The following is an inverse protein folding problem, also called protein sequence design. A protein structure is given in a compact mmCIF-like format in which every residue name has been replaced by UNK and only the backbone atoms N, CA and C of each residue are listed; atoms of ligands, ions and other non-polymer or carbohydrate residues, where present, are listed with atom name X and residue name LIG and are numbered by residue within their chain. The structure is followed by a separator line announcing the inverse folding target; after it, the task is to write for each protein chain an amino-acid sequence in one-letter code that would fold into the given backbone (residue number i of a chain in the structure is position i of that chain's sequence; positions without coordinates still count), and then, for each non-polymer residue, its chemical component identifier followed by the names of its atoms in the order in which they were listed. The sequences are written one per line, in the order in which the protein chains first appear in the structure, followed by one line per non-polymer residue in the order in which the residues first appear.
data_IF_989554261780
#
_entry.id   IF_989554261780
#
_cell.length_a   1.000
_cell.length_b   1.000
_cell.length_c   1.000
_cell.angle_alpha   90.00
_cell.angle_beta   90.00
_cell.angle_gamma   90.00
#
_symmetry.space_group_name_H-M   'P 1'
#
loop_
_entity.id
_entity.type
_entity.pdbx_description
1 polymer ?
#
# COMPACT_ATOMS: atom_id res chain seq x y z
N UNK A 1 -4.61 2.84 61.93
CA UNK A 1 -4.82 3.79 61.17
C UNK A 1 -4.07 4.48 60.10
N UNK A 2 -4.57 3.70 58.77
CA UNK A 2 -4.19 3.87 57.32
C UNK A 2 -5.42 3.56 56.39
N UNK A 3 -6.71 3.00 57.15
CA UNK A 3 -7.91 2.43 56.47
C UNK A 3 -8.88 4.05 56.18
N UNK A 4 -8.18 5.06 57.39
CA UNK A 4 -9.36 6.07 57.36
C UNK A 4 -9.00 7.31 56.85
N UNK A 5 -7.89 7.09 56.20
CA UNK A 5 -7.63 8.30 55.24
C UNK A 5 -8.07 7.73 53.72
N UNK A 6 -7.52 6.97 52.93
CA UNK A 6 -8.21 6.78 51.94
C UNK A 6 -9.40 6.68 51.80
N UNK A 7 -10.40 6.50 52.56
CA UNK A 7 -12.31 6.76 52.36
C UNK A 7 -12.64 8.35 52.15
N UNK A 8 -11.67 8.78 53.13
CA UNK A 8 -12.30 10.70 52.87
C UNK A 8 -11.93 11.06 51.57
N UNK A 9 -10.70 10.60 50.98
CA UNK A 9 -10.27 11.18 49.29
C UNK A 9 -11.07 10.39 48.53
N UNK A 10 -11.92 9.64 48.55
CA UNK A 10 -12.53 8.93 47.66
C UNK A 10 -13.84 9.43 47.87
N UNK A 11 -14.72 9.91 48.61
CA UNK A 11 -15.54 10.80 49.08
C UNK A 11 -15.31 12.12 48.57
N UNK A 12 -14.00 12.79 48.31
CA UNK A 12 -14.25 14.36 48.22
C UNK A 12 -14.09 14.20 46.60
N UNK A 13 -13.49 13.13 45.83
CA UNK A 13 -13.27 13.16 44.30
C UNK A 13 -15.29 12.86 43.69
N UNK A 14 -15.64 11.74 44.32
CA UNK A 14 -17.22 12.06 44.16
C UNK A 14 -17.66 13.48 43.77
N UNK A 15 -17.91 13.75 45.45
CA UNK A 15 -18.48 14.97 45.21
C UNK A 15 -18.13 16.25 44.35
N UNK A 16 -16.96 16.12 43.91
CA UNK A 16 -16.28 17.23 42.70
C UNK A 16 -16.66 17.12 41.46
N UNK A 17 -16.59 15.69 40.98
CA UNK A 17 -17.43 15.06 39.86
C UNK A 17 -19.15 15.06 40.00
N UNK A 18 -19.70 14.81 40.90
CA UNK A 18 -21.13 15.22 40.75
C UNK A 18 -21.59 16.79 40.81
N UNK A 19 -20.58 17.72 41.35
CA UNK A 19 -20.66 19.38 41.68
C UNK A 19 -20.13 19.48 39.80
N UNK A 20 -19.43 19.12 39.21
CA UNK A 20 -18.81 19.27 38.15
C UNK A 20 -20.15 19.56 36.83
N UNK A 21 -20.47 17.66 37.27
CA UNK A 21 -22.22 17.89 36.38
C UNK A 21 -23.10 18.70 36.84
N UNK A 22 -23.35 19.01 37.77
CA UNK A 22 -24.14 20.22 38.07
C UNK A 22 -24.16 21.32 37.88
N UNK A 23 -22.84 21.82 37.10
CA UNK A 23 -22.40 22.95 36.92
C UNK A 23 -22.73 22.98 35.31
N UNK A 24 -22.04 21.61 34.91
CA UNK A 24 -22.66 21.97 33.24
C UNK A 24 -23.96 21.69 32.71
N UNK A 25 -24.71 20.93 33.48
CA UNK A 25 -26.18 20.93 32.95
C UNK A 25 -27.00 22.72 33.52
N UNK A 26 -26.23 23.10 34.37
CA UNK A 26 -26.90 24.49 34.77
C UNK A 26 -26.55 25.61 33.59
N UNK A 27 -25.13 25.39 33.04
CA UNK A 27 -24.59 26.09 31.90
C UNK A 27 -25.51 25.97 30.27
N UNK A 28 -26.24 24.78 30.29
CA UNK A 28 -26.40 24.55 29.17
C UNK A 28 -27.98 23.40 29.17
N UNK A 29 -29.54 24.25 29.17
CA UNK A 29 -29.95 23.72 29.28
C UNK A 29 -30.25 23.05 27.98
N UNK A 30 -31.11 21.83 27.78
CA UNK A 30 -31.21 20.84 26.90
C UNK A 30 -32.32 21.42 25.35
N UNK A 31 -31.94 22.04 24.80
CA UNK A 31 -33.22 23.14 23.73
C UNK A 31 -33.48 22.31 23.35
N UNK A 32 -35.19 22.39 23.91
CA UNK A 32 -36.73 21.64 23.57
C UNK A 32 -37.10 21.62 22.08
N UNK A 33 -36.95 20.73 21.04
CA UNK A 33 -37.53 21.00 20.22
C UNK A 33 -38.96 20.67 19.79
N UNK A 34 -39.44 22.14 19.17
CA UNK A 34 -40.77 22.24 18.99
C UNK A 34 -41.09 21.14 18.06
N UNK A 35 -42.48 20.45 18.65
CA UNK A 35 -43.67 19.82 17.80
C UNK A 35 -44.37 20.59 16.77
N UNK A 36 -44.69 20.01 15.46
CA UNK A 36 -45.72 20.74 14.87
C UNK A 36 -47.16 20.54 14.91
N UNK A 37 -47.62 21.68 14.88
CA UNK A 37 -48.34 22.16 13.99
C UNK A 37 -49.04 23.89 13.91
N UNK A 38 -49.58 24.02 12.70
CA UNK A 38 -50.21 25.43 12.55
C UNK A 38 -49.30 26.06 11.85
N UNK A 39 -48.48 26.44 10.66
CA UNK A 39 -49.29 27.42 9.98
C UNK A 39 -49.46 27.46 8.44
N UNK A 40 -50.79 26.86 7.46
CA UNK A 40 -50.49 27.34 5.77
C UNK A 40 -49.93 28.43 5.12
N UNK A 41 -49.04 28.37 4.62
CA UNK A 41 -49.67 29.00 2.89
C UNK A 41 -48.38 30.18 2.92
N UNK A 42 -47.88 29.76 1.96
CA UNK A 42 -46.83 30.80 0.69
C UNK A 42 -45.19 30.61 1.10
N UNK A 43 -45.11 29.76 0.19
CA UNK A 43 -43.84 30.33 -0.52
C UNK A 43 -43.45 29.09 -1.70
N UNK A 44 -43.70 29.26 -2.89
CA UNK A 44 -43.24 27.91 -4.01
C UNK A 44 -41.50 29.01 -4.55
N UNK A 45 -40.55 27.93 -3.95
CA UNK A 45 -39.50 28.49 -4.32
C UNK A 45 -39.26 26.78 -5.49
N UNK A 46 -38.73 27.62 -6.32
CA UNK A 46 -39.02 26.64 -7.69
C UNK A 46 -37.63 25.72 -7.11
N UNK A 47 -38.10 24.46 -6.99
CA UNK A 47 -36.65 22.90 -7.23
C UNK A 47 -36.49 23.49 -8.50
N UNK A 48 -35.20 24.01 -8.52
CA UNK A 48 -33.99 23.84 -10.10
C UNK A 48 -33.50 22.40 -9.27
N UNK A 49 -34.09 21.51 -10.08
CA UNK A 49 -33.48 20.08 -10.50
C UNK A 49 -32.21 20.56 -11.00
N UNK A 50 -31.16 20.72 -10.67
CA UNK A 50 -30.18 20.69 -11.06
C UNK A 50 -29.82 19.24 -11.44
N UNK A 51 -30.02 18.73 -12.65
CA UNK A 51 -29.60 16.96 -13.40
C UNK A 51 -28.51 17.90 -13.65
N UNK A 52 -26.84 17.32 -12.73
CA UNK A 52 -26.01 17.26 -12.43
C UNK A 52 -25.96 16.69 -14.41
N UNK A 53 -25.36 17.51 -14.82
CA UNK A 53 -24.94 16.04 -15.85
C UNK A 53 -23.83 15.15 -15.76
N UNK A 54 -23.91 13.96 -16.08
CA UNK A 54 -22.57 13.31 -15.70
C UNK A 54 -21.35 13.33 -15.96
N UNK A 55 -20.98 14.19 -15.11
CA UNK A 55 -19.23 14.31 -15.34
C UNK A 55 -18.48 13.94 -16.63
N UNK A 56 -18.14 13.83 -17.46
CA UNK A 56 -17.58 13.24 -18.40
C UNK A 56 -16.04 12.96 -17.40
N UNK A 57 -15.85 11.22 -17.91
CA UNK A 57 -14.52 11.12 -17.22
C UNK A 57 -13.77 11.25 -17.80
N UNK A 58 -12.62 11.75 -16.82
CA UNK A 58 -10.88 12.24 -17.59
C UNK A 58 -10.31 11.43 -17.32
N UNK A 59 -9.31 10.64 -18.32
CA UNK A 59 -8.09 9.66 -17.74
C UNK A 59 -6.79 10.61 -16.82
N UNK A 60 -6.58 9.67 -15.95
CA UNK A 60 -5.42 10.43 -15.01
C UNK A 60 -4.37 10.38 -15.97
N UNK A 61 -4.03 9.84 -16.89
CA UNK A 61 -2.67 9.63 -18.32
C UNK A 61 -3.63 10.02 -19.53
N UNK A 62 -4.29 11.30 -19.78
CA UNK A 62 -4.82 11.34 -20.87
C UNK A 62 -3.85 10.66 -22.11
N UNK A 63 -2.88 10.70 -22.60
CA UNK A 63 -2.15 10.69 -23.71
C UNK A 63 -2.12 9.36 -23.82
N UNK A 64 -2.29 8.58 -22.78
CA UNK A 64 -2.01 7.03 -22.63
C UNK A 64 -3.23 6.40 -23.30
N UNK A 65 -3.06 5.22 -24.01
CA UNK A 65 -4.11 4.55 -24.51
C UNK A 65 -4.40 3.77 -23.65
N UNK A 66 -4.42 3.45 -22.85
CA UNK A 66 -4.65 2.66 -21.80
C UNK A 66 -4.45 3.19 -20.56
N UNK A 67 -5.63 3.86 -19.32
CA UNK A 67 -5.26 4.63 -18.60
C UNK A 67 -6.42 4.08 -17.50
N UNK A 68 -6.48 5.20 -16.31
CA UNK A 68 -8.01 4.41 -15.59
C UNK A 68 -8.27 6.20 -15.06
N UNK A 69 -9.12 6.28 -14.24
CA UNK A 69 -9.94 7.64 -13.46
C UNK A 69 -10.38 7.03 -11.94
N UNK A 70 -10.58 7.69 -10.78
CA UNK A 70 -11.42 7.43 -9.85
C UNK A 70 -12.34 8.32 -9.20
N UNK A 71 -13.19 8.66 -10.81
CA UNK A 71 -13.93 9.50 -10.65
C UNK A 71 -15.64 9.21 -10.23
N UNK A 72 -16.54 9.75 -9.55
CA UNK A 72 -17.71 9.50 -9.15
C UNK A 72 -17.57 8.46 -8.20
N UNK A 73 -16.57 8.14 -7.23
CA UNK A 73 -16.22 7.28 -6.28
C UNK A 73 -16.73 5.98 -6.92
N UNK A 74 -15.58 6.02 -8.12
CA UNK A 74 -15.76 4.35 -8.74
C UNK A 74 -14.45 4.41 -9.48
N UNK A 75 -14.16 3.21 -10.16
CA UNK A 75 -12.82 3.16 -11.00
C UNK A 75 -12.94 2.86 -11.93
N UNK A 76 -12.61 3.45 -12.83
CA UNK A 76 -13.08 2.94 -14.46
C UNK A 76 -11.88 3.22 -14.94
N UNK A 77 -11.23 1.92 -16.04
CA UNK A 77 -10.42 1.84 -17.26
C UNK A 77 -10.81 2.25 -18.54
N UNK A 78 -9.56 2.58 -18.86
CA UNK A 78 -9.79 2.53 -20.72
C UNK A 78 -9.00 1.93 -21.43
N UNK A 79 -9.33 1.48 -22.42
CA UNK A 79 -7.85 0.70 -23.10
C UNK A 79 -7.90 0.96 -24.81
N UNK A 80 -8.51 2.54 -24.89
CA UNK A 80 -8.62 3.54 -26.00
C UNK A 80 -8.52 4.95 -25.74
N UNK A 81 -7.90 5.29 -25.05
CA UNK A 81 -7.76 6.59 -24.86
C UNK A 81 -9.23 7.42 -24.14
N UNK A 82 -9.56 6.87 -23.52
CA UNK A 82 -10.83 7.33 -22.57
C UNK A 82 -11.79 7.37 -23.99
N UNK A 83 -12.06 6.80 -25.21
CA UNK A 83 -13.41 6.91 -26.15
C UNK A 83 -14.20 6.19 -25.43
N UNK A 84 -13.76 4.72 -24.10
CA UNK A 84 -14.98 3.80 -23.61
C UNK A 84 -14.53 3.57 -22.74
N UNK A 85 -15.16 2.76 -21.82
CA UNK A 85 -14.99 3.50 -19.79
C UNK A 85 -15.76 2.00 -20.08
N UNK A 86 -15.11 1.17 -18.61
CA UNK A 86 -15.25 0.05 -18.22
C UNK A 86 -15.13 0.34 -16.79
N UNK A 87 -15.77 0.08 -16.49
CA UNK A 87 -16.48 0.04 -14.54
C UNK A 87 -15.41 -1.16 -14.06
N UNK A 88 -14.53 -0.77 -13.23
CA UNK A 88 -13.80 -2.25 -12.30
C UNK A 88 -14.68 -2.37 -11.02
N UNK A 89 -15.03 -3.98 -10.70
CA UNK A 89 -16.22 -4.13 -9.83
C UNK A 89 -15.55 -4.02 -8.72
N UNK A 90 -14.72 -3.38 -8.12
CA UNK A 90 -14.43 -2.70 -6.42
C UNK A 90 -14.77 -1.58 -6.19
N UNK A 91 -14.47 -1.11 -4.81
CA UNK A 91 -15.28 0.04 -3.90
C UNK A 91 -13.44 0.26 -4.11
N UNK A 92 -13.96 1.73 -4.25
CA UNK A 92 -12.67 2.83 -4.08
C UNK A 92 -11.87 2.40 -2.71
N UNK A 93 -12.61 2.90 -1.56
CA UNK A 93 -12.45 2.88 -0.24
C UNK A 93 -11.27 1.13 -0.17
N UNK A 94 -11.56 0.04 -0.73
CA UNK A 94 -10.75 -1.50 -0.47
C UNK A 94 -9.84 -0.91 -1.27
N UNK A 95 -9.41 -0.33 -2.28
CA UNK A 95 -8.07 -0.15 -2.99
C UNK A 95 -7.15 0.45 -1.78
N UNK A 96 -8.38 1.34 -1.02
CA UNK A 96 -6.86 2.39 -0.13
C UNK A 96 -6.72 1.69 1.11
N UNK A 97 -7.85 0.67 1.22
CA UNK A 97 -7.87 0.19 3.09
C UNK A 97 -6.52 -0.14 3.61
N UNK A 98 -6.18 -0.07 4.75
CA UNK A 98 -5.05 -0.63 5.63
C UNK A 98 -4.56 0.66 6.06
N UNK A 99 -2.71 0.27 6.04
CA UNK A 99 -2.42 1.68 6.81
C UNK A 99 -2.05 2.31 5.82
N UNK A 100 -2.31 2.64 4.44
CA UNK A 100 -2.54 3.90 3.42
C UNK A 100 -2.89 5.31 3.72
N UNK A 101 -1.56 6.25 4.13
CA UNK A 101 -1.81 7.32 4.00
C UNK A 101 -1.40 8.32 2.95
N UNK A 102 -0.89 7.91 2.01
CA UNK A 102 -0.71 8.66 0.73
C UNK A 102 -2.15 9.14 -0.03
N UNK A 103 -1.86 9.98 -1.18
CA UNK A 103 -2.92 10.44 -2.18
C UNK A 103 -3.88 9.03 -2.71
N UNK A 104 -5.13 9.54 -2.51
CA UNK A 104 -6.08 8.63 -3.23
C UNK A 104 -6.63 9.09 -4.35
N UNK A 105 -5.59 10.26 -4.94
CA UNK A 105 -6.66 10.58 -6.44
C UNK A 105 -6.31 9.56 -7.34
N UNK A 106 -4.87 9.44 -7.43
CA UNK A 106 -4.70 8.45 -7.82
C UNK A 106 -4.13 6.86 -7.35
N UNK A 107 -4.09 5.59 -7.71
CA UNK A 107 -4.46 3.99 -7.77
C UNK A 107 -2.83 4.26 -7.07
N UNK A 108 -2.42 2.97 -5.57
CA UNK A 108 -1.36 3.44 -5.09
C UNK A 108 -0.66 2.24 -5.99
N UNK A 109 0.98 2.97 -6.43
CA UNK A 109 1.66 2.75 -6.79
C UNK A 109 1.91 0.77 -6.62
N UNK A 110 1.95 0.16 -7.77
CA UNK A 110 2.99 -1.64 -7.72
C UNK A 110 1.51 -2.12 -7.09
N UNK A 111 0.17 -1.26 -7.05
CA UNK A 111 -0.99 -2.17 -6.11
C UNK A 111 -1.84 -2.48 -7.45
N UNK A 112 -1.46 -2.37 -8.31
CA UNK A 112 -2.45 -2.82 -9.79
C UNK A 112 -1.38 -3.32 -11.05
N UNK A 113 -1.98 -4.01 -11.92
CA UNK A 113 -1.35 -4.12 -13.43
C UNK A 113 -2.34 -3.43 -14.07
N UNK A 114 -1.64 -2.54 -15.55
CA UNK A 114 -3.00 -2.53 -16.25
C UNK A 114 -2.31 -2.49 -17.83
N UNK A 115 -2.64 -3.55 -18.35
CA UNK A 115 -2.13 -3.66 -19.37
C UNK A 115 -2.88 -3.97 -20.65
N UNK A 116 -2.87 -3.93 -22.29
CA UNK A 116 -3.70 -4.47 -23.03
C UNK A 116 -4.63 -6.12 -22.90
N UNK A 117 -3.19 -6.89 -22.33
CA UNK A 117 -4.07 -8.52 -21.40
C UNK A 117 -4.35 -8.61 -20.49
N UNK A 118 -3.75 -7.35 -19.78
CA UNK A 118 -4.22 -7.72 -18.15
C UNK A 118 -4.69 -6.42 -17.28
N UNK A 119 -5.50 -6.81 -16.67
CA UNK A 119 -6.56 -5.58 -15.77
C UNK A 119 -6.20 -6.57 -14.30
N UNK A 120 -4.94 -5.75 -13.58
CA UNK A 120 -5.15 -6.26 -12.03
C UNK A 120 -5.20 -5.70 -10.85
N UNK A 121 -5.98 -6.07 -9.90
CA UNK A 121 -6.20 -4.64 -8.42
C UNK A 121 -6.22 -5.87 -7.36
N UNK A 122 -5.35 -5.16 -6.31
CA UNK A 122 -4.90 -5.81 -4.96
C UNK A 122 -5.29 -5.14 -4.12
N UNK A 123 -6.36 -5.80 -3.44
CA UNK A 123 -6.65 -4.66 -2.53
C UNK A 123 -7.08 -5.65 -0.85
N UNK A 124 -7.64 -4.77 -0.43
CA UNK A 124 -7.98 -5.55 0.83
C UNK A 124 -9.66 -5.25 1.39
N UNK A 125 -10.06 -6.55 1.93
CA UNK A 125 -11.70 -6.24 2.25
C UNK A 125 -12.15 -6.87 3.39
N UNK A 126 -12.97 -6.38 4.19
CA UNK A 126 -13.29 -6.65 5.35
C UNK A 126 -13.47 -5.85 6.50
N UNK A 127 -14.37 -5.34 7.91
CA UNK A 127 -14.28 -4.35 8.64
C UNK A 127 -13.57 -4.47 9.28
N UNK A 128 -13.40 -4.88 9.82
CA UNK A 128 -12.07 -5.59 11.34
C UNK A 128 -10.36 -5.26 10.60
N UNK A 129 -10.21 -4.19 11.01
CA UNK A 129 -8.68 -4.29 10.77
C UNK A 129 -7.94 -5.60 11.25
N UNK A 130 -7.52 -6.21 12.12
CA UNK A 130 -7.19 -7.28 12.63
C UNK A 130 -7.54 -8.64 11.77
N UNK A 131 -8.30 -8.63 11.08
CA UNK A 131 -9.00 -9.71 9.97
C UNK A 131 -9.70 -9.05 8.93
N UNK A 132 -8.74 -8.97 8.02
CA UNK A 132 -9.33 -8.63 6.52
C UNK A 132 -8.64 -9.56 5.58
N UNK A 133 -9.66 -10.16 4.60
CA UNK A 133 -9.38 -10.55 3.41
C UNK A 133 -7.92 -10.02 2.25
N UNK A 134 -7.03 -10.16 2.31
CA UNK A 134 -6.31 -9.73 0.94
C UNK A 134 -7.04 -10.44 -0.39
N UNK A 135 -7.40 -9.67 -1.49
CA UNK A 135 -7.61 -10.44 -2.75
C UNK A 135 -7.53 -9.59 -3.70
N UNK A 136 -7.37 -10.51 -4.71
CA UNK A 136 -6.71 -10.06 -6.86
C UNK A 136 -7.99 -10.09 -7.53
N UNK A 137 -8.81 -9.15 -7.66
CA UNK A 137 -9.39 -8.95 -8.55
C UNK A 137 -9.40 -8.57 -10.02
N UNK A 138 -9.08 -9.40 -10.90
CA UNK A 138 -8.16 -9.24 -12.32
C UNK A 138 -9.38 -9.67 -13.80
N UNK A 139 -8.86 -9.11 -14.86
CA UNK A 139 -9.14 -9.55 -16.20
C UNK A 139 -8.33 -9.80 -16.79
N UNK A 140 -8.57 -10.41 -18.11
CA UNK A 140 -7.58 -10.72 -19.38
C UNK A 140 -8.11 -10.57 -20.27
N UNK A 141 -9.47 -10.08 -20.60
CA UNK A 141 -10.21 -9.82 -21.86
C UNK A 141 -10.82 -8.06 -21.52
N UNK A 142 -9.94 -7.50 -21.25
CA UNK A 142 -9.86 -5.91 -21.02
C UNK A 142 -11.17 -4.95 -20.36
N UNK A 143 -11.51 -6.30 -19.55
CA UNK A 143 -12.30 -5.78 -18.42
C UNK A 143 -14.26 -5.95 -18.88
N UNK A 144 -14.16 -7.13 -19.75
CA UNK A 144 -15.53 -7.83 -20.11
C UNK A 144 -15.56 -8.46 -19.37
N UNK A 145 -15.05 -9.43 -18.60
CA UNK A 145 -15.31 -10.43 -17.49
C UNK A 145 -14.25 -10.18 -16.03
N UNK A 146 -14.57 -10.38 -14.77
CA UNK A 146 -14.03 -10.14 -14.24
C UNK A 146 -13.98 -11.35 -13.15
N UNK A 147 -12.53 -11.74 -12.76
CA UNK A 147 -12.25 -12.63 -11.68
C UNK A 147 -11.95 -12.89 -10.21
N UNK A 148 -12.45 -12.83 -8.98
CA UNK A 148 -11.89 -12.34 -7.76
C UNK A 148 -10.93 -13.77 -7.28
N UNK A 149 -9.75 -13.36 -6.79
CA UNK A 149 -8.98 -14.23 -6.25
C UNK A 149 -8.97 -14.26 -4.80
N UNK A 150 -8.33 -15.24 -3.74
CA UNK A 150 -8.03 -14.98 -2.32
C UNK A 150 -7.05 -15.33 -2.85
N UNK A 151 -5.90 -13.85 -2.37
CA UNK A 151 -4.66 -14.58 -1.48
C UNK A 151 -4.04 -14.70 -0.68
N UNK A 152 -4.95 -14.51 0.60
CA UNK A 152 -4.69 -14.69 2.39
C UNK A 152 -5.62 -14.21 3.06
N UNK A 153 -6.39 -14.75 4.01
CA UNK A 153 -6.89 -14.21 4.93
C UNK A 153 -6.47 -15.13 6.29
N UNK A 154 -6.74 -14.78 7.30
CA UNK A 154 -6.77 -13.04 7.99
C UNK A 154 -5.46 -12.43 7.49
N UNK A 155 -5.48 -11.11 7.77
CA UNK A 155 -4.35 -10.33 7.02
C UNK A 155 -4.76 -8.89 8.34
N UNK A 156 -3.64 -8.49 8.78
CA UNK A 156 -3.78 -7.14 9.37
C UNK A 156 -3.42 -5.97 8.96
N UNK A 157 -4.46 -5.30 8.41
CA UNK A 157 -3.76 -3.75 8.44
C UNK A 157 -2.75 -3.71 7.27
N UNK A 158 -3.25 -3.69 5.64
CA UNK A 158 -1.73 -3.90 4.77
C UNK A 158 -1.12 -2.21 4.81
N UNK A 159 -0.08 -2.51 4.85
CA UNK A 159 0.82 -0.87 4.43
C UNK A 159 1.52 -1.39 3.05
N UNK A 160 2.33 -1.91 2.95
CA UNK A 160 2.93 -2.30 1.78
C UNK A 160 2.54 -3.01 0.94
N UNK A 161 2.20 -2.94 -0.38
CA UNK A 161 1.38 -3.47 -1.39
C UNK A 161 2.19 -3.76 -2.52
N UNK A 162 2.24 -4.72 -3.91
CA UNK A 162 2.95 -5.17 -4.80
C UNK A 162 2.37 -6.65 -5.69
N UNK A 163 2.07 -5.79 -6.58
CA UNK A 163 1.38 -7.45 -7.37
C UNK A 163 2.55 -7.06 -8.96
N UNK A 164 2.98 -8.12 -9.34
CA UNK A 164 3.35 -8.03 -11.21
C UNK A 164 3.78 -9.43 -11.39
N UNK A 165 3.40 -9.69 -12.93
CA UNK A 165 3.39 -10.66 -13.62
C UNK A 165 4.59 -10.55 -14.48
N UNK A 166 5.27 -11.95 -14.41
CA UNK A 166 6.78 -11.68 -14.66
C UNK A 166 6.19 -12.49 -16.62
N UNK A 167 4.98 -13.23 -17.05
CA UNK A 167 4.85 -13.83 -18.37
C UNK A 167 3.31 -14.10 -17.27
N UNK A 168 2.52 -14.84 -18.55
CA UNK A 168 1.30 -15.03 -18.50
C UNK A 168 0.85 -16.33 -17.41
N UNK A 169 1.89 -16.95 -16.99
CA UNK A 169 1.73 -17.80 -15.56
C UNK A 169 2.23 -17.29 -14.59
N UNK A 170 3.27 -17.32 -14.60
CA UNK A 170 4.31 -16.78 -13.01
C UNK A 170 3.72 -14.98 -12.80
N UNK A 171 3.53 -15.10 -11.74
CA UNK A 171 3.53 -13.51 -10.79
C UNK A 171 3.73 -13.69 -9.30
N UNK A 172 3.88 -12.72 -8.55
CA UNK A 172 4.18 -12.55 -7.18
C UNK A 172 3.46 -11.38 -6.69
N UNK A 173 2.78 -11.58 -5.64
CA UNK A 173 2.15 -10.77 -4.78
C UNK A 173 3.25 -10.27 -3.17
N UNK A 174 3.45 -9.19 -3.04
CA UNK A 174 4.26 -8.95 -1.98
C UNK A 174 3.76 -7.81 -1.05
N UNK A 175 3.22 -8.17 0.16
CA UNK A 175 2.59 -7.43 1.50
C UNK A 175 2.88 -7.46 2.72
N UNK A 176 3.00 -6.26 3.34
CA UNK A 176 3.08 -6.45 4.93
C UNK A 176 2.06 -5.43 5.41
N UNK A 177 1.83 -5.89 6.71
CA UNK A 177 1.19 -5.09 7.33
C UNK A 177 1.34 -5.83 9.61
N UNK A 178 0.35 -5.45 10.15
CA UNK A 178 0.29 -5.75 11.69
C UNK A 178 1.53 -5.08 12.00
N UNK A 179 1.70 -3.64 12.00
CA UNK A 179 2.67 -3.20 12.43
C UNK A 179 2.76 -2.97 13.75
N UNK A 180 3.68 -3.24 15.20
CA UNK A 180 3.68 -3.36 16.27
C UNK A 180 5.35 -2.88 16.85
N UNK A 181 5.59 -1.45 17.32
CA UNK A 181 6.75 -1.46 17.88
C UNK A 181 8.30 -1.06 16.94
N UNK A 182 7.78 -0.69 15.69
CA UNK A 182 8.78 -0.75 14.77
C UNK A 182 9.09 -1.90 14.12
N UNK A 183 8.22 -2.76 14.02
CA UNK A 183 8.60 -4.37 13.66
C UNK A 183 6.97 -4.52 12.44
N UNK A 184 7.54 -4.95 11.55
CA UNK A 184 6.28 -5.57 10.42
C UNK A 184 6.06 -6.89 10.04
N UNK A 185 5.06 -7.93 9.84
CA UNK A 185 5.12 -8.77 9.07
C UNK A 185 5.21 -8.68 7.64
N UNK A 186 6.06 -9.36 6.83
CA UNK A 186 6.13 -9.15 5.20
C UNK A 186 5.89 -10.49 4.65
N UNK A 187 4.90 -10.92 3.42
CA UNK A 187 4.45 -12.04 3.22
C UNK A 187 4.96 -11.96 1.36
N UNK A 188 4.95 -13.11 0.87
CA UNK A 188 5.17 -13.15 -0.43
C UNK A 188 4.32 -14.70 -0.94
N UNK A 189 3.66 -14.40 -1.77
CA UNK A 189 2.96 -15.46 -2.60
C UNK A 189 3.24 -15.43 -4.09
N UNK A 190 3.32 -16.48 -4.53
CA UNK A 190 3.62 -16.58 -5.91
C UNK A 190 2.80 -17.25 -6.34
N UNK A 191 2.19 -17.50 -7.84
CA UNK A 191 1.67 -17.81 -8.82
C UNK A 191 2.15 -19.07 -9.34
N UNK A 192 1.66 -19.63 -10.39
CA UNK A 192 2.48 -20.36 -11.69
C UNK A 192 1.56 -20.63 -12.38
N UNK A 193 -0.05 -20.16 -12.32
CA UNK A 193 -1.32 -20.60 -13.00
C UNK A 193 -1.98 -19.20 -13.44
N UNK A 194 -1.52 -17.97 -13.84
CA UNK A 194 -1.74 -16.83 -14.42
C UNK A 194 -2.79 -15.78 -13.25
N UNK A 195 -2.36 -16.54 -12.00
CA UNK A 195 -3.34 -15.51 -11.15
C UNK A 195 -4.65 -16.59 -10.23
N UNK A 196 -4.72 -17.68 -10.77
CA UNK A 196 -5.91 -18.74 -10.34
C UNK A 196 -5.72 -19.49 -9.02
N UNK A 197 -4.62 -19.58 -8.58
CA UNK A 197 -4.12 -19.83 -7.73
C UNK A 197 -2.75 -18.67 -6.51
N UNK A 198 -2.96 -18.81 -5.20
CA UNK A 198 -1.79 -18.12 -4.91
C UNK A 198 -1.39 -18.95 -3.13
N UNK A 199 0.70 -19.47 -3.62
CA UNK A 199 1.19 -20.23 -2.48
C UNK A 199 1.62 -18.79 -1.67
N UNK A 200 1.77 -18.90 -0.65
CA UNK A 200 2.92 -17.69 0.64
C UNK A 200 4.43 -19.09 0.38
N UNK A 201 5.14 -18.53 0.28
CA UNK A 201 6.62 -18.29 0.61
C UNK A 201 7.12 -18.53 1.85
N UNK A 202 8.10 -19.15 2.27
CA UNK A 202 8.94 -19.08 3.50
C UNK A 202 8.66 -17.60 4.33
N UNK A 203 8.84 -17.60 4.75
CA UNK A 203 8.91 -16.37 5.95
C UNK A 203 10.43 -16.29 6.00
N UNK A 204 11.03 -14.93 5.40
CA UNK A 204 12.60 -14.75 5.60
C UNK A 204 13.00 -14.32 7.26
N UNK A 205 11.97 -14.30 8.00
CA UNK A 205 12.40 -13.95 9.23
C UNK A 205 12.78 -12.77 9.82
N UNK A 206 12.92 -11.75 8.96
CA UNK A 206 12.53 -9.99 8.81
C UNK A 206 11.97 -8.99 9.59
N UNK A 207 11.99 -8.96 10.92
CA UNK A 207 10.27 -8.17 11.12
C UNK A 207 10.77 -6.50 10.63
N UNK A 208 11.27 -5.79 9.92
CA UNK A 208 11.73 -4.59 9.38
C UNK A 208 10.13 -3.81 8.35
N UNK A 209 10.49 -2.90 8.32
CA UNK A 209 9.40 -2.76 7.28
C UNK A 209 10.35 -2.81 5.97
N UNK A 210 9.32 -3.91 4.74
CA UNK A 210 9.78 -3.84 3.64
C UNK A 210 9.39 -2.74 3.05
N UNK A 211 10.52 -2.47 2.04
CA UNK A 211 10.71 -1.22 1.37
C UNK A 211 10.66 -0.73 -0.52
N UNK A 212 11.28 -2.72 -0.82
CA UNK A 212 10.94 -3.22 -1.89
C UNK A 212 10.70 -4.26 -2.45
N UNK A 213 10.51 -5.24 -3.26
CA UNK A 213 10.97 -6.55 -3.82
C UNK A 213 10.48 -6.98 -5.02
N UNK A 214 10.67 -8.47 -5.33
CA UNK A 214 10.17 -8.60 -6.42
C UNK A 214 11.15 -9.87 -7.07
N UNK A 215 10.79 -10.64 -8.16
CA UNK A 215 11.57 -11.49 -8.95
C UNK A 215 11.73 -11.28 -10.06
N UNK A 216 13.09 -11.80 -10.68
CA UNK A 216 13.30 -11.67 -11.74
C UNK A 216 13.22 -13.18 -12.95
N UNK A 217 13.06 -13.94 -12.21
CA UNK A 217 12.33 -15.23 -12.85
C UNK A 217 11.86 -15.82 -11.54
N UNK A 218 11.44 -17.24 -12.23
CA UNK A 218 10.81 -17.88 -10.98
C UNK A 218 11.40 -18.77 -9.80
N UNK A 219 12.84 -18.47 -9.78
CA UNK A 219 13.74 -19.20 -8.27
C UNK A 219 13.98 -17.83 -7.84
N UNK A 220 14.82 -16.67 -8.44
CA UNK A 220 15.43 -15.50 -8.05
C UNK A 220 14.68 -14.98 -7.61
N UNK A 221 14.51 -14.38 -6.53
CA UNK A 221 13.55 -13.15 -5.72
C UNK A 221 13.92 -12.12 -4.86
N UNK A 222 14.00 -11.17 -4.96
CA UNK A 222 14.96 -10.32 -3.63
C UNK A 222 13.55 -9.00 -2.58
N UNK A 223 14.05 -9.19 -1.37
CA UNK A 223 13.36 -8.34 -0.98
C UNK A 223 14.06 -7.42 0.22
N UNK A 224 13.81 -6.22 0.09
CA UNK A 224 14.78 -5.12 0.42
C UNK A 224 13.76 -4.35 1.73
N UNK A 225 14.26 -4.28 3.08
CA UNK A 225 14.21 -3.89 4.14
C UNK A 225 14.86 -2.61 4.41
N UNK A 226 13.59 -1.58 4.70
CA UNK A 226 14.21 -0.14 5.34
C UNK A 226 14.40 -0.26 7.14
N UNK A 227 14.89 0.79 7.59
CA UNK A 227 14.92 1.49 9.07
C UNK A 227 14.91 2.78 8.55
N UNK A 228 15.06 3.41 9.90
CA UNK A 228 15.17 4.64 9.78
C UNK A 228 16.19 5.34 10.28
N UNK A 229 17.41 4.89 10.41
CA UNK A 229 19.00 5.05 10.21
C UNK A 229 20.04 4.00 9.70
N UNK A 230 19.57 3.71 8.05
CA UNK A 230 20.58 2.31 7.47
C UNK A 230 21.58 2.75 7.31
N UNK A 231 22.53 1.45 7.84
CA UNK A 231 24.01 1.94 7.75
C UNK A 231 24.62 1.13 6.21
N UNK A 232 24.08 0.22 5.31
CA UNK A 232 23.74 -0.36 4.55
C UNK A 232 22.66 -1.00 4.18
N UNK A 233 22.66 -1.41 2.89
CA UNK A 233 20.93 -1.86 2.05
C UNK A 233 20.93 -3.36 2.86
N UNK A 234 19.89 -3.44 3.42
CA UNK A 234 19.18 -4.61 3.98
C UNK A 234 18.18 -5.65 2.74
N UNK A 235 19.42 -5.84 1.88
CA UNK A 235 18.71 -6.65 0.83
C UNK A 235 18.72 -8.17 1.33
N UNK A 236 17.48 -8.95 0.67
CA UNK A 236 17.42 -10.78 0.80
C UNK A 236 17.23 -11.03 -0.49
N UNK A 237 18.18 -12.24 -0.73
CA UNK A 237 17.76 -13.02 -2.33
C UNK A 237 17.21 -14.31 -1.71
N UNK A 238 16.29 -15.28 -2.69
CA UNK A 238 16.10 -16.49 -2.69
C UNK A 238 16.09 -16.89 -4.26
N UNK A 239 16.90 -18.21 -4.19
CA UNK A 239 17.27 -18.79 -5.09
C UNK A 239 16.43 -19.85 -5.54
N UNK A 240 15.83 -20.18 -4.79
CA UNK A 240 14.65 -21.87 -4.79
C UNK A 240 13.38 -21.58 -4.74
N UNK A 241 12.73 -20.18 -5.29
CA UNK A 241 11.38 -20.27 -5.29
C UNK A 241 10.75 -19.19 -4.01
N UNK A 242 11.64 -18.75 -3.20
CA UNK A 242 11.18 -18.22 -1.65
C UNK A 242 11.15 -19.68 -0.67
N UNK A 243 11.59 -20.59 -0.79
CA UNK A 243 11.96 -21.25 0.00
C UNK A 243 12.63 -20.98 0.74
N UNK A 244 13.89 -20.55 0.62
CA UNK A 244 14.97 -19.80 1.83
C UNK A 244 15.28 -18.30 1.15
N UNK A 245 15.58 -18.01 2.11
CA UNK A 245 15.79 -16.11 2.15
C UNK A 245 17.04 -16.48 2.79
N UNK A 246 18.10 -15.38 1.97
CA UNK A 246 19.60 -15.21 2.63
C UNK A 246 19.89 -13.66 2.11
N UNK A 247 20.54 -13.22 3.20
CA UNK A 247 20.75 -11.74 3.43
C UNK A 247 21.79 -11.44 2.33
N UNK A 248 22.11 -10.73 0.84
CA UNK A 248 23.16 -10.46 -0.04
C UNK A 248 23.78 -9.98 0.42
N UNK A 249 25.07 -9.78 0.07
CA UNK A 249 26.43 -9.29 0.12
C UNK A 249 26.61 -8.12 -0.61
N UNK A 250 26.73 -6.72 -0.15
CA UNK A 250 26.57 -5.40 -0.97
C UNK A 250 28.42 -5.02 -0.48
N UNK A 251 28.99 -4.79 -1.51
CA UNK A 251 30.22 -4.61 -1.49
C UNK A 251 30.32 -3.06 -1.79
N UNK A 252 30.28 -2.34 -0.72
CA UNK A 252 30.13 -0.26 -0.72
C UNK A 252 31.44 -0.26 -0.80
N UNK A 253 31.89 0.64 -1.90
CA UNK A 253 33.28 1.48 -1.98
C UNK A 253 33.38 1.73 -0.38
N UNK A 254 34.23 2.27 0.87
CA UNK A 254 34.49 3.23 1.98
C UNK A 254 34.22 4.70 1.91
N UNK A 255 34.03 5.31 0.67
CA UNK A 255 33.79 6.66 0.02
C UNK A 255 32.15 6.70 0.03
N UNK A 256 32.09 5.74 -0.20
CA UNK A 256 30.16 5.73 -0.27
C UNK A 256 29.29 4.73 1.27
N UNK A 257 30.10 4.59 1.45
CA UNK A 257 29.86 4.06 3.56
C UNK A 257 28.67 5.04 3.59
N UNK A 258 27.57 4.58 4.55
CA UNK A 258 26.35 5.14 5.13
C UNK A 258 25.63 6.05 3.46
N UNK A 259 26.01 6.01 2.32
CA UNK A 259 25.79 6.70 1.48
C UNK A 259 24.43 5.88 0.42
N UNK A 260 24.58 4.88 -0.31
CA UNK A 260 23.66 4.13 -0.44
C UNK A 260 23.36 3.03 0.27
N UNK A 261 21.65 3.03 0.50
CA UNK A 261 21.35 2.24 2.09
C UNK A 261 20.14 1.54 1.75
N UNK A 262 19.85 1.84 0.67
CA UNK A 262 18.11 1.48 0.42
C UNK A 262 18.42 0.54 -0.63
N UNK A 263 18.20 -0.44 -1.01
CA UNK A 263 17.94 -1.20 -2.44
C UNK A 263 17.00 -1.51 -2.65
N UNK A 264 16.69 -0.99 -4.00
CA UNK A 264 15.35 -1.13 -4.90
C UNK A 264 15.35 -2.73 -5.65
N UNK A 265 14.31 -3.01 -6.34
CA UNK A 265 14.09 -4.10 -6.91
C UNK A 265 15.22 -4.23 -7.94
N UNK A 266 16.11 -5.59 -8.02
CA UNK A 266 16.66 -5.73 -9.05
C UNK A 266 15.98 -6.21 -9.71
N UNK A 267 17.31 -5.82 -11.02
CA UNK A 267 16.42 -6.27 -12.65
C UNK A 267 17.86 -6.64 -13.28
N UNK A 268 17.56 -7.90 -14.01
CA UNK A 268 18.05 -8.49 -15.61
C UNK A 268 18.58 -7.64 -16.31
N UNK A 269 19.70 -7.37 -16.10
CA UNK A 269 20.35 -7.07 -17.46
C UNK A 269 21.52 -7.74 -17.91
N UNK A 270 20.95 -8.41 -19.33
CA UNK A 270 21.43 -9.03 -20.39
C UNK A 270 21.61 -10.45 -19.50
N UNK A 271 23.24 -10.68 -19.09
CA UNK A 271 24.11 -11.21 -18.54
C UNK A 271 24.22 -11.58 -16.91
N UNK A 272 23.80 -10.04 -16.42
CA UNK A 272 24.05 -10.14 -15.15
C UNK A 272 22.66 -9.27 -14.41
N UNK A 273 22.65 -9.22 -13.24
CA UNK A 273 21.77 -8.50 -12.35
C UNK A 273 22.60 -7.31 -11.96
N UNK A 274 21.13 -6.05 -12.62
CA UNK A 274 21.41 -5.22 -11.88
C UNK A 274 20.94 -4.34 -10.41
N UNK A 275 21.43 -3.56 -9.79
CA UNK A 275 20.04 -2.94 -8.70
C UNK A 275 20.69 -1.56 -8.52
N UNK A 276 19.57 -0.97 -8.42
CA UNK A 276 20.12 0.51 -7.85
C UNK A 276 19.44 0.87 -6.45
N UNK A 277 20.75 1.83 -5.73
CA UNK A 277 20.56 1.73 -4.36
C UNK A 277 20.63 3.16 -3.78
N UNK A 278 19.50 3.57 -3.35
CA UNK A 278 19.32 4.92 -3.12
C UNK A 278 19.54 5.05 -1.24
N UNK A 279 19.81 6.60 -1.34
CA UNK A 279 20.03 7.42 -0.06
C UNK A 279 19.52 6.78 1.28
N UNK A 280 18.17 6.25 0.81
CA UNK A 280 17.52 6.15 2.37
C UNK A 280 16.58 7.41 2.73
N UNK A 281 15.86 7.81 4.10
CA UNK A 281 15.28 8.43 4.10
C UNK A 281 15.91 10.06 4.73
N UNK A 282 17.13 9.43 4.67
CA UNK A 282 17.77 11.13 5.55
C UNK A 282 19.26 11.31 4.93
N UNK A 283 19.22 10.70 3.22
CA UNK A 283 20.28 10.67 2.70
C UNK A 283 20.38 12.61 1.60
N UNK A 284 21.60 13.31 1.84
CA UNK A 284 21.51 14.41 1.44
C UNK A 284 22.77 14.19 0.55
N UNK A 285 23.66 13.56 -0.12
CA UNK A 285 24.57 13.32 -0.69
C UNK A 285 24.22 13.61 -1.86
N UNK A 286 24.75 14.89 -2.65
CA UNK A 286 24.72 15.47 -3.56
C UNK A 286 23.38 15.85 -4.32
N UNK A 287 22.73 16.36 -3.11
CA UNK A 287 21.35 16.91 -2.79
C UNK A 287 20.43 15.93 -3.01
N UNK A 288 20.62 14.77 -2.59
CA UNK A 288 19.98 13.48 -2.05
C UNK A 288 19.28 12.68 -3.89
N UNK A 289 20.17 12.82 -4.65
CA UNK A 289 19.41 13.21 -6.20
C UNK A 289 20.50 11.22 -6.77
N UNK A 290 21.66 11.22 -6.36
CA UNK A 290 22.29 10.28 -6.68
C UNK A 290 21.93 8.94 -6.20
N UNK A 291 21.49 7.77 -6.99
CA UNK A 291 21.66 6.51 -6.55
C UNK A 291 23.01 5.65 -6.84
N UNK A 292 23.61 4.56 -6.35
CA UNK A 292 24.20 3.41 -6.82
C UNK A 292 23.98 2.76 -7.47
N UNK A 293 24.43 1.86 -8.52
CA UNK A 293 23.93 1.45 -9.36
C UNK A 293 25.33 -0.21 -8.90
N UNK A 294 24.89 -1.16 -8.74
CA UNK A 294 25.59 -2.34 -8.20
C UNK A 294 25.25 -3.69 -9.22
N UNK A 295 26.30 -4.20 -9.71
CA UNK A 295 25.88 -5.51 -10.54
C UNK A 295 26.56 -6.78 -9.61
N UNK A 296 25.34 -7.71 -9.99
CA UNK A 296 25.85 -9.10 -9.08
C UNK A 296 25.55 -9.84 -10.68
N UNK A 297 26.94 -11.05 -10.80
CA UNK A 297 26.94 -12.14 -11.62
C UNK A 297 26.82 -13.44 -10.89
N UNK A 298 26.30 -13.44 -9.91
CA UNK A 298 26.08 -14.54 -8.62
C UNK A 298 24.42 -14.61 -8.44
N UNK A 299 23.98 -14.45 -9.29
CA UNK A 299 22.54 -14.27 -8.92
C UNK A 299 21.80 -13.79 -7.96
N UNK A 300 22.65 -12.77 -7.40
CA UNK A 300 22.00 -11.53 -6.91
C UNK A 300 22.86 -11.95 -4.99
N UNK A 301 23.76 -12.97 -4.72
CA UNK A 301 23.89 -13.32 -3.44
C UNK A 301 25.47 -12.43 -3.06
N UNK A 302 25.94 -11.69 -4.22
CA UNK A 302 27.18 -10.60 -3.65
C UNK A 302 26.76 -9.67 -5.10
N UNK A 303 27.02 -8.63 -4.58
CA UNK A 303 26.69 -6.76 -5.43
C UNK A 303 27.90 -5.97 -5.51
N UNK A 304 28.70 -5.69 -6.38
CA UNK A 304 29.72 -4.90 -6.48
C UNK A 304 28.91 -3.39 -6.98
N UNK A 305 29.82 -2.60 -6.52
CA UNK A 305 29.52 -0.96 -6.88
C UNK A 305 30.09 -1.05 -8.52
N UNK A 306 29.06 -0.11 -9.18
CA UNK A 306 29.83 -0.02 -10.49
C UNK A 306 29.60 1.49 -11.04
N UNK A 307 28.81 2.14 -10.65
CA UNK A 307 28.74 3.98 -10.92
C UNK A 307 27.49 4.33 -9.87
N UNK A 308 28.05 5.65 -10.26
CA UNK A 308 26.73 6.18 -9.52
C UNK A 308 25.66 6.94 -10.16
N UNK A 309 24.37 6.78 -10.52
CA UNK A 309 23.50 6.94 -11.69
C UNK A 309 22.63 8.10 -10.99
N UNK A 310 22.28 9.55 -11.97
CA UNK A 310 21.36 10.66 -11.71
C UNK A 310 19.94 10.19 -11.97
N UNK A 311 19.19 10.81 -12.03
CA UNK A 311 17.41 10.53 -12.02
C UNK A 311 17.25 10.64 -13.17
N UNK A 312 17.82 11.39 -14.16
CA UNK A 312 17.32 10.98 -15.94
C UNK A 312 18.55 9.82 -16.79
N UNK A 313 19.82 9.49 -16.15
CA UNK A 313 20.27 8.40 -16.90
C UNK A 313 19.67 6.97 -16.88
#
# INVERSE_FOLDING_TARGET
MKYILLSASSVIILVLMVASIFYYQNQFPASQWPQSDEMRDNQKSPHIDEQTQPQELQATNPDEQISYTLQNDELNITFNQGKDWTTVPVGIEQLFSGEYNGNKQNLIENSYILTENRAAFLYSEGNNWDNQRILLLHSTDQGETWEEQLVTEPFVAMRFRKVEFLNENFGYIIISGGRTMSQESSHVFLTHNGGMSWEETTNSGVTRLISNGGFVDEAIGFLSFGTINPEEPDLYVTLDGGNTWNKATMHIPTEYNLIFVQAETPVKEQDHLSVLVNQGPNGDYKGGKVKGKFISTDHGETWEFQMEVKPND
#
